data_IF_622615983675
#
_entry.id   IF_622615983675
#
_cell.length_a   1.000
_cell.length_b   1.000
_cell.length_c   1.000
_cell.angle_alpha   90.00
_cell.angle_beta   90.00
_cell.angle_gamma   90.00
#
_symmetry.space_group_name_H-M   'P 1'
#
loop_
_entity.id
_entity.type
_entity.pdbx_description
1 polymer ?
#
# COMPACT_ATOMS: atom_id res chain seq x y z
N UNK A 1 1.45 -19.64 -20.19
CA UNK A 1 0.27 -18.91 -20.62
C UNK A 1 -0.80 -18.86 -19.91
N UNK A 2 -1.50 -18.48 -18.88
CA UNK A 2 -2.63 -19.32 -18.72
C UNK A 2 -3.53 -18.04 -18.62
N UNK A 3 -4.60 -18.31 -19.23
CA UNK A 3 -6.04 -17.52 -19.48
C UNK A 3 -6.68 -17.63 -18.83
N UNK A 4 -7.36 -16.38 -17.96
CA UNK A 4 -8.39 -16.74 -17.16
C UNK A 4 -10.14 -15.83 -17.82
N UNK A 5 -11.09 -16.45 -18.06
CA UNK A 5 -12.03 -16.14 -18.49
C UNK A 5 -13.04 -15.16 -17.37
N UNK A 6 -13.54 -14.07 -17.27
CA UNK A 6 -14.30 -14.23 -16.61
C UNK A 6 -15.83 -13.76 -17.01
N UNK A 7 -16.88 -14.55 -16.54
CA UNK A 7 -18.12 -14.91 -17.40
C UNK A 7 -19.27 -13.94 -16.60
N UNK A 8 -20.60 -13.80 -17.04
CA UNK A 8 -21.64 -12.68 -16.81
C UNK A 8 -21.12 -11.77 -15.90
N UNK A 9 -20.51 -10.72 -16.56
CA UNK A 9 -20.28 -9.59 -16.31
C UNK A 9 -21.30 -8.46 -16.63
N UNK A 10 -22.01 -7.94 -15.60
CA UNK A 10 -22.80 -6.66 -15.90
C UNK A 10 -22.09 -5.57 -16.69
N UNK A 11 -23.12 -4.94 -17.63
CA UNK A 11 -22.16 -3.99 -18.64
C UNK A 11 -21.92 -2.98 -17.64
N UNK A 12 -22.79 -2.39 -16.67
CA UNK A 12 -22.54 -1.11 -16.13
C UNK A 12 -20.89 -1.54 -15.23
N UNK A 13 -20.63 -2.75 -14.99
CA UNK A 13 -19.23 -3.23 -14.29
C UNK A 13 -18.84 -2.76 -15.12
N UNK A 14 -18.76 -3.67 -16.24
CA UNK A 14 -17.73 -3.25 -17.92
C UNK A 14 -17.29 -2.51 -18.12
N UNK A 15 -18.39 -1.35 -18.27
CA UNK A 15 -18.16 -0.09 -18.29
C UNK A 15 -17.45 1.03 -16.86
N UNK A 16 -17.54 0.61 -16.11
CA UNK A 16 -17.00 1.43 -15.14
C UNK A 16 -15.67 1.13 -14.98
N UNK A 17 -15.02 -0.26 -15.03
CA UNK A 17 -13.88 -0.95 -15.20
C UNK A 17 -13.05 -0.29 -16.33
N UNK A 18 -13.42 -0.77 -17.35
CA UNK A 18 -13.10 0.55 -18.79
C UNK A 18 -12.52 1.75 -18.23
N UNK A 19 -13.44 2.69 -18.20
CA UNK A 19 -12.98 4.16 -17.85
C UNK A 19 -12.43 4.04 -16.82
N UNK A 20 -12.17 3.02 -15.52
CA UNK A 20 -10.86 3.08 -14.64
C UNK A 20 -9.82 3.02 -15.52
N UNK A 21 -9.80 1.85 -16.37
CA UNK A 21 -8.30 1.87 -17.30
C UNK A 21 -8.30 2.74 -17.91
N UNK A 22 -9.04 3.58 -18.71
CA UNK A 22 -8.73 4.57 -19.64
C UNK A 22 -8.15 5.67 -18.93
N UNK A 23 -8.62 5.97 -17.66
CA UNK A 23 -8.01 6.84 -16.69
C UNK A 23 -6.13 6.85 -16.05
N UNK A 24 -6.16 5.46 -16.31
CA UNK A 24 -4.86 4.79 -15.90
C UNK A 24 -4.03 4.46 -17.26
N UNK A 25 -4.56 5.19 -18.28
CA UNK A 25 -3.31 5.00 -19.28
C UNK A 25 -3.60 2.99 -20.13
N UNK A 26 -4.27 2.66 -19.58
CA UNK A 26 -4.43 1.24 -19.42
C UNK A 26 -5.17 0.26 -20.50
N UNK A 27 -4.84 -1.06 -20.80
CA UNK A 27 -6.11 -1.60 -21.79
C UNK A 27 -6.87 -2.53 -20.17
N UNK A 28 -8.04 -2.54 -20.99
CA UNK A 28 -9.08 -3.20 -19.83
C UNK A 28 -8.57 -4.27 -18.63
N UNK A 29 -7.80 -5.60 -19.50
CA UNK A 29 -7.41 -6.72 -19.47
C UNK A 29 -5.78 -6.29 -18.88
N UNK A 30 -5.11 -5.15 -18.99
CA UNK A 30 -4.30 -4.87 -18.23
C UNK A 30 -4.32 -4.65 -16.88
N UNK A 31 -5.04 -3.65 -16.88
CA UNK A 31 -5.97 -3.28 -15.68
C UNK A 31 -6.69 -4.39 -14.47
N UNK A 32 -7.30 -5.18 -15.38
CA UNK A 32 -7.80 -6.40 -14.69
C UNK A 32 -6.72 -7.36 -14.22
N UNK A 33 -5.61 -7.59 -14.86
CA UNK A 33 -4.47 -8.44 -14.66
C UNK A 33 -3.90 -7.64 -13.00
N UNK A 34 -3.58 -6.27 -13.33
CA UNK A 34 -3.06 -5.82 -11.88
C UNK A 34 -3.98 -6.05 -10.41
N UNK A 35 -4.83 -5.99 -10.78
CA UNK A 35 -6.37 -6.50 -9.65
C UNK A 35 -6.12 -7.40 -9.08
N UNK A 36 -6.17 -8.65 -10.04
CA UNK A 36 -5.79 -9.96 -9.74
C UNK A 36 -4.44 -10.00 -8.93
N UNK A 37 -3.85 -9.68 -9.18
CA UNK A 37 -2.15 -9.62 -8.64
C UNK A 37 -2.17 -8.81 -7.82
N UNK A 38 -2.58 -7.69 -7.45
CA UNK A 38 -2.71 -6.62 -6.25
C UNK A 38 -3.29 -8.00 -4.75
N UNK A 39 -4.75 -8.21 -5.29
CA UNK A 39 -5.82 -9.17 -4.53
C UNK A 39 -4.78 -10.32 -4.42
N UNK A 40 -3.86 -10.98 -4.99
CA UNK A 40 -2.89 -12.29 -4.79
C UNK A 40 -1.91 -12.42 -3.57
N UNK A 41 -1.82 -11.03 -4.04
CA UNK A 41 -0.30 -10.40 -3.26
C UNK A 41 -0.72 -10.32 -1.47
N UNK A 42 -2.10 -9.45 -1.40
CA UNK A 42 -2.37 -9.01 -0.55
C UNK A 42 -3.37 -10.17 0.24
N UNK A 43 -4.03 -11.36 -0.45
CA UNK A 43 -4.17 -12.50 0.28
C UNK A 43 -3.09 -13.23 0.56
N UNK A 44 -2.14 -13.09 0.10
CA UNK A 44 -0.43 -14.26 0.13
C UNK A 44 -0.03 -13.00 1.44
N UNK A 45 0.10 -11.59 1.45
CA UNK A 45 0.15 -11.25 2.98
C UNK A 45 -0.26 -11.47 3.88
N UNK A 46 -1.69 -11.44 4.22
CA UNK A 46 -2.39 -11.65 5.12
C UNK A 46 -2.37 -13.49 5.75
N UNK A 47 -2.24 -14.28 4.88
CA UNK A 47 -2.20 -15.75 5.21
C UNK A 47 -0.43 -15.73 5.61
N UNK A 48 0.19 -15.05 5.26
CA UNK A 48 1.58 -15.04 5.67
C UNK A 48 1.69 -14.64 7.69
N UNK A 49 0.61 -12.96 7.36
CA UNK A 49 0.49 -12.31 8.66
C UNK A 49 0.10 -13.60 9.91
N UNK A 50 -0.98 -14.10 9.56
CA UNK A 50 -1.89 -14.86 9.89
C UNK A 50 -1.15 -16.15 10.43
N UNK A 51 -0.10 -16.83 9.73
CA UNK A 51 0.72 -18.07 10.17
C UNK A 51 1.58 -17.36 11.27
N UNK A 52 1.58 -16.25 11.43
CA UNK A 52 2.62 -15.43 12.79
C UNK A 52 1.76 -15.17 13.80
N UNK A 53 0.44 -15.18 13.93
CA UNK A 53 -0.51 -14.46 14.66
C UNK A 53 -0.26 -15.31 15.93
N UNK A 54 0.12 -16.72 15.85
CA UNK A 54 0.22 -17.43 16.83
C UNK A 54 1.44 -17.88 17.86
N UNK A 55 2.43 -16.91 17.23
CA UNK A 55 4.40 -17.38 17.45
C UNK A 55 3.93 -16.81 18.60
N UNK A 56 4.36 -17.01 19.73
CA UNK A 56 4.95 -16.23 21.00
C UNK A 56 6.96 -16.55 21.01
N UNK A 57 7.38 -16.81 19.91
CA UNK A 57 8.74 -16.90 19.57
C UNK A 57 9.32 -15.19 18.94
N UNK A 58 8.19 -14.03 19.03
CA UNK A 58 8.18 -13.01 18.12
C UNK A 58 9.25 -11.85 19.61
N UNK A 59 9.46 -11.10 19.43
CA UNK A 59 9.59 -9.56 19.91
C UNK A 59 9.65 -9.94 21.58
N UNK A 60 9.95 -9.95 22.49
CA UNK A 60 9.58 -10.22 23.97
C UNK A 60 8.84 -8.35 23.99
N UNK A 61 9.42 -7.50 23.21
CA UNK A 61 9.23 -6.29 23.63
C UNK A 61 7.13 -6.20 23.52
N UNK A 62 6.71 -5.39 24.64
CA UNK A 62 5.78 -5.41 24.63
C UNK A 62 5.12 -4.66 23.37
N UNK A 63 3.98 -4.81 22.84
CA UNK A 63 3.41 -4.12 21.79
C UNK A 63 3.56 -2.34 21.63
N UNK A 64 2.75 -2.15 23.25
CA UNK A 64 3.15 -0.46 23.57
C UNK A 64 4.26 0.19 23.38
N UNK A 65 5.73 -0.60 23.69
CA UNK A 65 7.06 0.10 23.71
C UNK A 65 6.90 -0.32 22.16
N UNK A 66 6.54 -0.86 21.37
CA UNK A 66 6.87 -1.00 20.16
C UNK A 66 6.19 0.46 19.40
N UNK A 67 5.18 0.85 19.53
CA UNK A 67 4.68 1.80 19.08
C UNK A 67 5.17 3.33 19.96
N UNK A 68 4.98 3.06 20.69
CA UNK A 68 5.97 4.34 21.28
C UNK A 68 7.46 4.94 20.51
N UNK A 69 7.99 3.71 20.57
CA UNK A 69 9.27 3.94 19.74
C UNK A 69 9.30 4.12 18.30
N UNK A 70 7.78 3.54 17.36
CA UNK A 70 7.43 3.96 16.02
C UNK A 70 6.84 5.89 15.92
N UNK A 71 6.17 6.08 17.19
CA UNK A 71 5.61 7.58 17.04
C UNK A 71 6.79 8.42 17.11
N UNK A 72 7.71 8.08 18.08
CA UNK A 72 8.44 9.35 18.28
C UNK A 72 9.75 9.33 17.24
N UNK A 73 9.99 7.85 16.36
CA UNK A 73 10.96 8.20 15.00
C UNK A 73 10.02 8.92 13.86
N UNK A 74 8.40 8.82 13.55
CA UNK A 74 7.60 9.37 13.07
C UNK A 74 8.04 10.73 13.34
N UNK A 75 7.83 11.23 14.67
CA UNK A 75 7.78 12.96 15.02
C UNK A 75 9.28 13.58 14.56
N UNK A 76 10.20 12.90 14.79
CA UNK A 76 11.54 12.90 14.60
C UNK A 76 11.76 13.34 13.48
N UNK A 77 11.14 12.46 12.70
CA UNK A 77 11.18 12.35 10.83
C UNK A 77 10.76 13.79 10.65
N UNK A 78 9.50 14.07 10.86
CA UNK A 78 9.11 14.90 10.51
C UNK A 78 9.29 16.35 10.92
N UNK A 79 10.02 16.42 11.82
CA UNK A 79 10.67 17.63 12.72
C UNK A 79 11.73 17.98 11.87
N UNK A 80 12.67 16.83 11.38
CA UNK A 80 13.84 16.77 10.20
C UNK A 80 13.52 17.56 8.53
N UNK A 81 12.23 16.92 8.20
CA UNK A 81 11.94 17.18 6.97
C UNK A 81 11.21 19.15 7.20
N UNK A 82 10.33 19.31 8.22
CA UNK A 82 9.88 20.95 8.47
C UNK A 82 11.40 21.72 8.22
N UNK A 83 12.52 21.58 9.18
CA UNK A 83 13.61 21.85 9.70
C UNK A 83 14.78 21.86 8.14
N UNK A 84 14.48 20.87 7.41
CA UNK A 84 15.20 20.66 6.11
C UNK A 84 14.23 21.26 4.63
N UNK A 85 12.50 21.66 5.19
CA UNK A 85 11.71 22.88 4.16
C UNK A 85 11.89 24.47 4.75
N UNK A 86 12.94 24.43 5.75
CA UNK A 86 13.18 26.25 6.26
C UNK A 86 13.90 26.71 4.46
N UNK A 87 13.35 27.44 3.75
CA UNK A 87 15.06 28.07 3.28
C UNK A 87 15.53 29.03 4.08
N UNK A 88 16.92 29.20 3.55
CA UNK A 88 18.14 29.66 4.00
C UNK A 88 17.25 31.42 3.83
N UNK A 89 16.31 32.24 4.61
CA UNK A 89 16.51 33.39 4.79
C UNK A 89 17.45 34.40 5.27
N UNK A 90 17.99 34.25 4.67
CA UNK A 90 19.83 35.08 5.70
C UNK A 90 20.80 35.46 4.64
N UNK A 91 20.00 35.39 3.50
CA UNK A 91 20.78 36.99 2.71
C UNK A 91 19.76 38.20 2.82
N UNK A 92 20.34 39.23 3.08
CA UNK A 92 20.19 40.56 3.05
C UNK A 92 21.09 41.54 3.98
N UNK A 93 21.66 42.23 3.59
CA UNK A 93 22.59 43.64 3.75
C UNK A 93 23.73 43.57 4.29
#
# INVERSE_FOLDING_TARGET
>A
MVALQIRDVPDDVRQTLAERARARGQSLQAFLLSLVEDEARRSANLGLLDRFAGRDDGSRLPVEEATAALDQARTERDAQLRDRSLPATGGDA
#
